data_IF_720459371587
#
_entry.id   IF_720459371587
#
_cell.length_a   1.000
_cell.length_b   1.000
_cell.length_c   1.000
_cell.angle_alpha   90.00
_cell.angle_beta   90.00
_cell.angle_gamma   90.00
#
_symmetry.space_group_name_H-M   'P 1'
#
loop_
_entity.id
_entity.type
_entity.pdbx_description
1 polymer ?
#
# COMPACT_ATOMS: atom_id res chain seq x y z
N UNK A 1 10.87 6.26 0.94
CA UNK A 1 11.34 4.69 0.22
C UNK A 1 12.65 4.66 -0.76
N UNK A 2 12.87 5.34 -1.80
CA UNK A 2 13.22 5.03 -3.00
C UNK A 2 14.81 5.22 -2.39
N UNK A 3 15.17 6.29 -1.17
CA UNK A 3 16.73 6.32 -0.61
C UNK A 3 16.94 5.02 -0.19
N UNK A 4 15.90 4.34 0.73
CA UNK A 4 16.70 2.81 1.48
C UNK A 4 16.74 1.84 0.90
N UNK A 5 16.32 1.74 -0.69
CA UNK A 5 16.40 0.65 -1.56
C UNK A 5 18.13 0.41 -1.83
N UNK A 6 18.35 -0.84 -2.14
CA UNK A 6 19.34 -1.30 -3.00
C UNK A 6 19.83 -0.43 -4.10
N UNK A 7 20.71 -0.54 -5.00
CA UNK A 7 21.08 0.20 -5.81
C UNK A 7 20.20 -0.68 -7.28
N UNK A 8 19.68 -1.84 -7.58
CA UNK A 8 19.01 -2.72 -7.88
C UNK A 8 17.80 -2.26 -7.80
N UNK A 9 17.33 -1.57 -6.59
CA UNK A 9 16.04 -1.18 -5.90
C UNK A 9 15.03 -0.48 -6.94
N UNK A 10 13.80 -1.38 -7.48
CA UNK A 10 12.62 -0.60 -7.56
C UNK A 10 11.68 -0.40 -6.83
N UNK A 11 11.18 1.17 -7.12
CA UNK A 11 9.75 1.56 -6.61
C UNK A 11 8.67 1.74 -7.74
N UNK A 12 7.37 1.02 -7.83
CA UNK A 12 6.30 1.44 -8.25
C UNK A 12 5.39 2.13 -7.58
N UNK A 13 5.24 3.10 -7.73
CA UNK A 13 3.92 4.13 -7.04
C UNK A 13 2.75 4.62 -7.82
N UNK A 14 1.51 4.12 -7.54
CA UNK A 14 0.44 4.64 -8.08
C UNK A 14 -0.33 5.21 -8.10
N UNK A 15 -1.13 6.11 -8.36
CA UNK A 15 -1.46 7.42 -7.68
C UNK A 15 -3.19 8.14 -8.98
N UNK A 16 -3.95 8.77 -8.41
CA UNK A 16 -5.28 8.85 -9.72
C UNK A 16 -4.69 10.58 -9.84
N UNK A 17 -4.39 10.98 -8.98
CA UNK A 17 -4.27 12.77 -9.30
C UNK A 17 -3.08 13.25 -9.83
N UNK A 18 -3.71 14.08 -11.52
CA UNK A 18 -2.98 14.28 -12.07
C UNK A 18 -1.41 15.06 -12.36
N UNK A 19 -2.06 15.87 -10.88
CA UNK A 19 -1.80 17.27 -10.14
C UNK A 19 -0.67 17.03 -9.24
N UNK A 20 -1.04 15.96 -8.33
CA UNK A 20 -0.04 15.61 -7.29
C UNK A 20 1.30 14.88 -8.14
N UNK A 21 0.55 14.17 -8.49
CA UNK A 21 1.68 13.26 -9.45
C UNK A 21 2.92 13.91 -10.48
N UNK A 22 2.46 15.29 -11.27
CA UNK A 22 3.08 16.10 -11.75
C UNK A 22 3.97 16.39 -10.46
N UNK A 23 3.88 17.13 -9.48
CA UNK A 23 4.62 17.55 -8.90
C UNK A 23 5.80 16.62 -8.04
N UNK A 24 5.17 15.39 -8.20
CA UNK A 24 6.10 14.14 -7.28
C UNK A 24 7.17 14.03 -8.40
N UNK A 25 6.91 14.03 -9.52
CA UNK A 25 7.62 13.27 -10.56
C UNK A 25 8.52 14.87 -10.65
N UNK A 26 8.60 16.18 -10.65
CA UNK A 26 9.36 16.87 -10.75
C UNK A 26 10.48 16.96 -9.77
N UNK A 27 9.82 16.08 -8.79
CA UNK A 27 11.45 16.12 -7.37
C UNK A 27 11.71 14.85 -7.64
N UNK A 28 11.33 13.78 -8.14
CA UNK A 28 11.85 12.39 -8.41
C UNK A 28 13.04 12.64 -9.79
N UNK A 29 12.88 13.39 -10.30
CA UNK A 29 14.11 13.90 -11.00
C UNK A 29 14.99 14.83 -11.05
N UNK A 30 15.00 15.20 -9.86
CA UNK A 30 16.10 15.94 -9.13
C UNK A 30 16.49 15.07 -7.91
N UNK A 31 15.95 13.94 -7.44
CA UNK A 31 17.26 13.04 -6.81
C UNK A 31 17.83 11.73 -7.32
N UNK A 32 18.72 11.46 -7.03
CA UNK A 32 19.74 10.48 -7.16
C UNK A 32 18.81 9.13 -7.51
N UNK A 33 18.05 9.17 -7.04
CA UNK A 33 17.03 7.90 -7.11
C UNK A 33 15.84 8.02 -8.38
N UNK A 34 15.64 9.39 -8.92
CA UNK A 34 14.49 8.72 -9.46
C UNK A 34 14.63 7.95 -10.55
N UNK A 35 15.54 7.22 -11.11
CA UNK A 35 15.19 6.39 -12.05
C UNK A 35 15.25 4.91 -11.38
N UNK A 36 14.76 4.75 -9.81
CA UNK A 36 14.45 4.12 -9.14
C UNK A 36 12.99 3.72 -9.59
N UNK A 37 12.55 4.66 -9.62
CA UNK A 37 10.58 5.32 -9.28
C UNK A 37 10.09 5.26 -10.59
N UNK A 38 9.04 4.27 -10.70
CA UNK A 38 8.06 3.86 -11.75
C UNK A 38 6.85 4.70 -11.64
N UNK A 39 6.18 5.76 -11.66
CA UNK A 39 4.93 6.69 -11.42
C UNK A 39 3.83 5.43 -12.33
N UNK A 40 2.58 5.51 -11.92
CA UNK A 40 1.84 4.59 -12.26
C UNK A 40 0.09 5.65 -12.24
N UNK A 41 -0.19 6.92 -12.94
CA UNK A 41 -1.16 7.67 -12.92
C UNK A 41 -2.60 7.20 -13.37
N UNK A 42 -3.17 6.74 -12.38
CA UNK A 42 -4.56 5.95 -12.81
C UNK A 42 -5.41 5.10 -11.61
N UNK A 43 -5.70 4.61 -11.78
CA UNK A 43 -6.97 3.69 -10.79
C UNK A 43 -5.68 3.07 -10.79
N UNK A 44 -5.50 2.56 -8.80
CA UNK A 44 -4.54 1.83 -8.43
C UNK A 44 -4.81 0.26 -9.00
N UNK A 45 -5.98 -0.48 -8.85
CA UNK A 45 -6.14 -1.66 -8.63
C UNK A 45 -5.98 -2.03 -10.38
N UNK A 46 -6.10 -1.34 -11.13
CA UNK A 46 -5.85 -1.58 -12.57
C UNK A 46 -4.57 -1.60 -12.95
N UNK A 47 -3.83 -0.88 -12.41
CA UNK A 47 -2.27 -0.98 -11.59
C UNK A 47 -1.89 -2.23 -11.72
N UNK A 48 -2.20 -3.09 -10.98
CA UNK A 48 -2.30 -4.03 -9.60
C UNK A 48 -2.49 -5.01 -11.02
N UNK A 49 -3.81 -4.94 -11.39
CA UNK A 49 -3.45 -6.05 -12.30
C UNK A 49 -2.95 -6.45 -13.72
N UNK A 50 -2.69 -5.22 -14.26
CA UNK A 50 -1.94 -5.27 -15.37
C UNK A 50 -0.41 -5.96 -15.09
N UNK A 51 0.03 -5.66 -13.66
CA UNK A 51 1.33 -6.11 -13.14
C UNK A 51 1.23 -8.04 -13.30
N UNK A 52 -0.38 -7.68 -12.33
CA UNK A 52 -0.05 -9.03 -12.00
C UNK A 52 0.05 -10.20 -13.22
N UNK A 53 -0.71 -9.45 -14.08
CA UNK A 53 -0.59 -10.76 -15.44
C UNK A 53 0.67 -10.72 -16.15
N UNK A 54 1.71 -9.58 -16.11
CA UNK A 54 2.79 -10.11 -15.77
C UNK A 54 4.19 -10.35 -15.21
N UNK A 55 3.33 -11.24 -14.06
CA UNK A 55 4.21 -11.80 -13.28
C UNK A 55 4.57 -11.49 -12.35
N UNK A 56 4.64 -9.76 -12.44
CA UNK A 56 5.54 -9.08 -11.36
C UNK A 56 5.10 -9.15 -9.99
N UNK A 57 6.04 -9.08 -9.12
CA UNK A 57 6.16 -9.42 -7.50
C UNK A 57 7.04 -8.18 -7.08
N UNK A 58 6.83 -8.37 -5.34
CA UNK A 58 6.91 -7.04 -4.80
C UNK A 58 7.47 -7.89 -3.53
N UNK A 59 8.27 -7.21 -3.00
CA UNK A 59 9.30 -7.79 -1.52
C UNK A 59 8.30 -7.04 -0.77
N UNK A 60 7.44 -5.77 -0.62
CA UNK A 60 7.04 -4.82 0.12
C UNK A 60 6.03 -4.16 -0.52
N UNK A 61 4.61 -4.23 -0.38
CA UNK A 61 3.52 -3.24 -0.78
C UNK A 61 3.32 -2.58 0.66
N UNK A 62 2.92 -0.72 0.19
CA UNK A 62 2.72 0.28 0.81
C UNK A 62 1.23 0.75 0.95
N UNK A 63 0.34 0.45 1.87
CA UNK A 63 -0.97 0.70 0.89
C UNK A 63 -1.14 2.11 1.92
N UNK A 64 -1.64 3.21 1.20
CA UNK A 64 -1.64 4.69 1.23
C UNK A 64 -2.83 5.05 0.14
N UNK A 65 -4.30 5.03 0.37
CA UNK A 65 -4.71 5.17 -0.83
C UNK A 65 -6.67 5.34 -0.68
N UNK A 66 -7.43 5.00 -1.24
CA UNK A 66 -8.57 5.16 -0.62
C UNK A 66 -8.89 3.70 0.42
N UNK A 67 -9.25 4.40 1.66
CA UNK A 67 -9.92 3.33 2.79
C UNK A 67 -10.38 2.49 2.58
N UNK A 68 -11.54 2.91 1.50
CA UNK A 68 -13.12 1.96 1.35
C UNK A 68 -12.38 0.96 0.52
N UNK A 69 -11.03 0.90 0.18
CA UNK A 69 -10.41 -0.50 -0.94
C UNK A 69 -9.63 -1.11 -0.66
N UNK A 70 -9.31 -0.64 0.72
CA UNK A 70 -7.93 -1.79 1.50
C UNK A 70 -8.23 -2.85 1.30
N UNK A 71 -8.94 -3.54 1.46
CA UNK A 71 -8.85 -5.21 1.55
C UNK A 71 -9.13 -5.63 -0.06
N UNK A 72 -9.59 -4.60 -0.75
CA UNK A 72 -9.56 -5.11 -2.58
C UNK A 72 -7.63 -4.94 -2.66
N UNK A 73 -7.20 -3.82 -2.12
CA UNK A 73 -5.81 -3.26 -2.37
C UNK A 73 -4.92 -4.78 -1.88
N UNK A 74 -5.19 -4.65 -0.57
CA UNK A 74 -4.72 -6.36 -0.10
C UNK A 74 -5.22 -7.63 -0.21
N UNK A 75 -5.89 -7.85 -0.78
CA UNK A 75 -6.49 -9.26 -1.68
C UNK A 75 -5.44 -9.38 -2.76
N UNK A 76 -5.75 -8.08 -3.34
CA UNK A 76 -4.88 -8.03 -5.15
C UNK A 76 -4.11 -8.18 -4.80
N UNK A 77 -2.77 -7.72 -4.18
CA UNK A 77 -1.38 -7.67 -4.02
C UNK A 77 -1.07 -9.01 -3.18
N UNK A 78 -1.41 -9.10 -2.30
CA UNK A 78 -1.14 -10.90 -1.27
C UNK A 78 -0.66 -11.71 -2.50
N UNK A 79 -1.12 -12.28 -3.50
CA UNK A 79 -0.27 -13.39 -4.58
C UNK A 79 0.51 -12.73 -4.83
N UNK A 80 0.95 -11.41 -5.33
CA UNK A 80 2.15 -10.70 -5.65
C UNK A 80 3.40 -10.60 -4.70
N UNK A 81 3.22 -10.88 -3.46
CA UNK A 81 4.06 -11.16 -2.62
C UNK A 81 4.77 -12.48 -2.08
N UNK A 82 6.33 -11.99 -2.13
CA UNK A 82 6.89 -13.36 -1.74
C UNK A 82 6.21 -13.95 -0.20
N UNK A 83 6.30 -15.28 0.18
CA UNK A 83 6.61 -15.94 1.51
C UNK A 83 7.64 -15.03 2.12
N UNK A 84 7.32 -14.87 3.31
CA UNK A 84 7.71 -13.30 4.10
C UNK A 84 8.16 -11.83 3.50
N UNK A 85 7.67 -11.82 2.88
CA UNK A 85 7.59 -10.06 2.13
C UNK A 85 6.15 -9.58 2.77
N UNK A 86 6.39 -7.96 2.45
CA UNK A 86 5.41 -7.52 3.76
C UNK A 86 4.49 -6.59 2.84
N UNK A 87 2.90 -6.49 3.52
CA UNK A 87 2.40 -5.38 2.89
C UNK A 87 1.98 -4.66 4.37
N UNK A 88 2.23 -3.36 4.16
CA UNK A 88 1.94 -2.36 4.94
C UNK A 88 0.94 -1.33 5.19
N UNK A 89 0.11 -1.38 5.60
CA UNK A 89 -1.18 -0.09 5.56
C UNK A 89 -1.22 1.08 6.68
N UNK A 90 -1.17 2.13 6.35
CA UNK A 90 -1.16 3.34 6.97
C UNK A 90 -3.13 3.55 7.31
N UNK A 91 -2.87 4.18 8.49
CA UNK A 91 -3.90 4.88 9.28
C UNK A 91 -5.06 3.78 9.81
N UNK A 92 -3.99 3.01 10.14
CA UNK A 92 -5.56 1.73 10.57
C UNK A 92 -5.70 2.34 12.46
N UNK A 93 -5.68 2.71 12.90
CA UNK A 93 -6.20 3.38 14.04
C UNK A 93 -7.21 4.44 13.69
N UNK A 94 -7.45 5.21 12.31
CA UNK A 94 -8.02 6.04 11.71
C UNK A 94 -8.95 7.41 12.64
N UNK A 95 -8.01 7.60 13.55
CA UNK A 95 -8.06 8.93 14.25
C UNK A 95 -8.66 8.33 15.70
N UNK A 96 -8.99 7.21 15.95
CA UNK A 96 -9.94 6.81 16.88
C UNK A 96 -10.63 6.24 16.52
N UNK A 97 -11.27 6.83 15.40
CA UNK A 97 -12.86 6.62 14.31
C UNK A 97 -13.39 5.36 14.49
N UNK A 98 -11.87 4.51 14.22
CA UNK A 98 -12.81 2.81 14.11
C UNK A 98 -13.47 2.09 15.38
N UNK A 99 -13.31 3.20 16.70
CA UNK A 99 -14.11 3.00 17.65
C UNK A 99 -15.41 3.03 17.78
N UNK A 100 -16.39 4.35 16.66
CA UNK A 100 -17.47 4.38 16.59
C UNK A 100 -17.52 5.09 15.12
N UNK A 101 -17.51 4.30 14.25
CA UNK A 101 -17.52 4.46 12.67
C UNK A 101 -18.75 4.93 12.24
N UNK A 102 -18.59 6.72 11.26
CA UNK A 102 -20.05 6.87 10.93
C UNK A 102 -20.28 7.31 9.26
N UNK A 103 -18.69 6.66 8.64
CA UNK A 103 -18.68 7.24 7.16
C UNK A 103 -18.21 5.91 6.49
N UNK A 104 -18.61 5.99 5.55
CA UNK A 104 -18.41 4.95 4.74
C UNK A 104 -16.58 4.56 4.66
N UNK A 105 -15.58 5.56 4.94
CA UNK A 105 -14.13 5.13 5.00
C UNK A 105 -13.81 4.66 6.76
N UNK A 106 -14.73 5.47 7.49
CA UNK A 106 -14.38 4.64 9.06
C UNK A 106 -14.22 3.30 8.71
N UNK A 107 -15.98 2.78 8.41
CA UNK A 107 -15.91 1.09 8.11
C UNK A 107 -14.99 0.77 7.69
N UNK A 108 -14.98 1.49 6.18
CA UNK A 108 -13.38 0.77 5.30
C UNK A 108 -12.76 0.62 5.73
N UNK A 109 -11.64 1.41 7.09
CA UNK A 109 -10.77 0.79 7.73
C UNK A 109 -11.17 -0.45 8.92
N UNK A 110 -12.36 0.09 9.39
CA UNK A 110 -12.71 -1.16 10.33
C UNK A 110 -13.09 -2.56 9.95
N UNK A 111 -13.29 -2.71 8.30
CA UNK A 111 -13.52 -3.81 8.04
C UNK A 111 -12.08 -4.21 7.44
N UNK A 112 -11.46 -3.59 7.17
CA UNK A 112 -9.71 -4.08 6.61
C UNK A 112 -9.15 -4.41 7.51
N UNK A 113 -9.55 -3.80 8.55
CA UNK A 113 -8.96 -4.34 10.06
C UNK A 113 -9.45 -5.69 10.64
N UNK A 114 -10.85 -5.87 10.89
CA UNK A 114 -10.89 -6.92 11.17
C UNK A 114 -10.64 -8.10 9.68
N UNK A 115 -10.55 -8.39 8.40
CA UNK A 115 -10.29 -8.73 8.12
C UNK A 115 -8.79 -8.99 7.84
N UNK A 116 -7.70 -8.30 8.35
CA UNK A 116 -6.85 -8.63 8.37
C UNK A 116 -6.52 -9.70 9.56
N UNK A 117 -7.56 -9.11 10.39
CA UNK A 117 -7.30 -10.40 12.10
C UNK A 117 -7.69 -11.64 11.77
N UNK A 118 -8.67 -12.17 10.59
CA UNK A 118 -8.80 -13.20 10.14
C UNK A 118 -8.45 -14.01 8.99
N UNK A 119 -7.72 -13.27 8.38
CA UNK A 119 -6.32 -13.57 7.51
C UNK A 119 -5.57 -14.53 7.79
N UNK A 120 -5.33 -15.89 7.73
CA UNK A 120 -4.79 -16.78 7.82
C UNK A 120 -3.25 -16.69 7.30
N UNK A 121 -3.11 -16.03 5.82
CA UNK A 121 -1.99 -16.20 4.92
C UNK A 121 -0.83 -14.96 5.24
N UNK A 122 -1.43 -14.33 6.64
CA UNK A 122 0.01 -13.69 6.81
C UNK A 122 -0.01 -13.43 8.41
N UNK A 123 0.89 -13.08 9.05
CA UNK A 123 1.13 -12.86 10.57
C UNK A 123 1.28 -11.15 10.68
N UNK A 124 0.40 -10.70 11.44
CA UNK A 124 -0.07 -9.12 11.84
C UNK A 124 0.66 -8.52 12.90
N UNK A 125 1.00 -7.41 12.98
CA UNK A 125 1.24 -6.54 13.78
C UNK A 125 0.53 -5.15 13.69
N UNK A 126 -0.08 -4.26 14.54
CA UNK A 126 -0.68 -2.97 14.63
C UNK A 126 0.10 -2.21 15.13
N UNK A 127 0.56 -1.29 14.56
CA UNK A 127 1.60 -0.23 15.52
C UNK A 127 0.86 0.92 16.00
N UNK A 128 1.02 1.29 17.06
CA UNK A 128 0.95 2.93 17.06
C UNK A 128 1.49 3.90 16.83
N UNK A 129 1.90 4.03 15.91
CA UNK A 129 2.63 4.74 15.26
C UNK A 129 2.24 5.60 14.23
N UNK A 130 1.92 6.97 14.88
CA UNK A 130 1.14 8.24 13.90
C UNK A 130 -0.40 7.99 14.07
N UNK A 131 -1.01 7.40 12.81
CA UNK A 131 -2.31 7.17 12.94
C UNK A 131 -2.59 5.82 12.76
N UNK A 132 -1.77 4.93 13.27
CA UNK A 132 -1.34 3.31 13.18
C UNK A 132 -1.11 2.95 11.91
N UNK A 133 -0.40 1.88 11.80
CA UNK A 133 0.57 1.34 10.69
C UNK A 133 0.34 -0.24 11.05
N UNK A 134 -0.31 -1.20 10.58
CA UNK A 134 -0.76 -2.67 10.32
C UNK A 134 0.53 -2.82 9.24
N UNK A 135 1.47 -3.60 9.57
CA UNK A 135 2.53 -4.45 9.12
C UNK A 135 1.88 -6.49 9.14
N UNK A 136 1.55 -6.42 7.79
CA UNK A 136 1.68 -7.79 7.50
C UNK A 136 2.71 -8.65 6.73
N UNK A 137 3.24 -9.38 7.40
CA UNK A 137 4.44 -10.81 6.82
C UNK A 137 3.37 -12.07 6.51
N UNK A 138 3.57 -11.92 4.89
CA UNK A 138 3.09 -13.09 4.47
C UNK A 138 3.83 -14.21 4.84
N UNK A 139 3.11 -15.41 5.27
CA UNK A 139 3.50 -16.86 5.47
C UNK A 139 3.54 -17.97 4.19
#
# INVERSE_FOLDING_TARGET
MAPALPDNGRLVTCDIDPVATAVAQRYFNQTPYGDRITLCLGDALGSVESRARTRETFDMVFLDADKKRYVDYGDRVLPMIPAGGLIIADNTLWSGRVLDPVTDTDHGILRFNDHVVADTRVEQVMLPIRDGVTVCRRI
#
